data_IF_416079767534
#
_entry.id   IF_416079767534
#
_cell.length_a   1.000
_cell.length_b   1.000
_cell.length_c   1.000
_cell.angle_alpha   90.00
_cell.angle_beta   90.00
_cell.angle_gamma   90.00
#
_symmetry.space_group_name_H-M   'P 1'
#
loop_
_entity.id
_entity.type
_entity.pdbx_description
1 polymer ?
#
# COMPACT_ATOMS: atom_id res chain seq x y z
N UNK A 1 25.46 31.23 17.86
CA UNK A 1 25.06 32.15 16.46
C UNK A 1 26.67 31.23 15.81
N UNK A 2 27.58 32.38 16.26
CA UNK A 2 28.94 32.41 15.07
C UNK A 2 29.47 30.89 15.14
N UNK A 3 29.50 29.80 15.92
CA UNK A 3 29.86 28.68 15.62
C UNK A 3 29.49 27.95 14.84
N UNK A 4 27.83 28.10 14.51
CA UNK A 4 26.92 27.49 13.33
C UNK A 4 27.53 27.58 11.99
N UNK A 5 27.52 29.29 12.31
CA UNK A 5 27.62 29.89 10.62
C UNK A 5 29.00 29.80 10.05
N UNK A 6 30.08 29.49 11.15
CA UNK A 6 31.83 28.62 10.42
C UNK A 6 31.45 27.47 9.82
N UNK A 7 30.39 26.94 10.73
CA UNK A 7 30.19 25.16 10.32
C UNK A 7 29.72 25.54 8.97
N UNK A 8 28.54 26.01 8.92
CA UNK A 8 27.89 26.22 7.67
C UNK A 8 28.57 26.44 6.30
N UNK A 9 29.21 27.70 6.57
CA UNK A 9 30.45 28.18 5.40
C UNK A 9 31.45 27.45 5.02
N UNK A 10 31.83 26.38 5.91
CA UNK A 10 33.34 25.47 5.96
C UNK A 10 32.49 23.95 5.07
N UNK A 11 30.86 23.94 4.91
CA UNK A 11 30.83 22.85 4.23
C UNK A 11 29.33 23.31 3.29
N UNK A 12 30.08 24.83 2.98
CA UNK A 12 28.49 25.73 2.07
C UNK A 12 29.11 25.12 0.23
N UNK A 13 27.66 24.53 -0.19
CA UNK A 13 28.45 23.71 -1.88
C UNK A 13 28.41 25.29 -2.81
N UNK A 14 30.40 25.37 -3.18
CA UNK A 14 30.28 26.39 -4.27
C UNK A 14 29.37 25.93 -5.74
N UNK A 15 28.23 25.77 -5.73
CA UNK A 15 27.71 25.51 -6.67
C UNK A 15 26.86 27.05 -7.22
N UNK A 16 26.80 27.21 -8.29
CA UNK A 16 25.70 27.84 -8.88
C UNK A 16 24.10 28.29 -8.36
N UNK A 17 23.56 28.86 -7.97
CA UNK A 17 22.02 28.48 -7.80
C UNK A 17 21.36 28.47 -8.99
N UNK A 18 21.39 27.35 -9.33
CA UNK A 18 20.24 27.20 -10.62
C UNK A 18 19.10 26.59 -10.31
N UNK A 19 18.06 27.59 -10.71
CA UNK A 19 16.95 27.15 -10.17
C UNK A 19 15.73 26.32 -11.02
N UNK A 20 16.89 26.37 -12.30
CA UNK A 20 15.97 25.70 -13.09
C UNK A 20 16.12 24.31 -13.21
N UNK A 21 17.58 23.68 -12.60
CA UNK A 21 18.09 22.51 -12.37
C UNK A 21 17.34 21.53 -10.50
N UNK A 22 16.90 22.79 -10.05
CA UNK A 22 16.42 22.47 -9.10
C UNK A 22 15.02 22.28 -9.04
N UNK A 23 14.21 22.50 -10.41
CA UNK A 23 12.73 22.64 -10.54
C UNK A 23 12.82 20.84 -11.65
N UNK A 24 13.74 20.81 -11.97
CA UNK A 24 14.08 19.61 -13.07
C UNK A 24 13.33 18.02 -12.03
N UNK A 25 13.26 17.65 -13.32
CA UNK A 25 12.73 16.29 -12.65
C UNK A 25 14.28 15.24 -12.22
N UNK A 26 14.50 14.82 -10.57
CA UNK A 26 14.91 13.76 -10.61
C UNK A 26 14.53 12.79 -11.00
N UNK A 27 15.85 11.35 -11.26
CA UNK A 27 15.61 10.14 -12.21
C UNK A 27 14.51 9.56 -10.99
N UNK A 28 14.14 9.69 -10.22
CA UNK A 28 13.30 8.77 -8.72
C UNK A 28 11.90 9.30 -9.41
N UNK A 29 11.58 10.35 -9.81
CA UNK A 29 10.45 11.22 -10.06
C UNK A 29 10.26 11.00 -11.63
N UNK A 30 10.99 11.23 -12.58
CA UNK A 30 11.29 10.67 -13.85
C UNK A 30 9.98 9.14 -14.30
N UNK A 31 10.58 8.54 -13.50
CA UNK A 31 10.04 7.18 -13.54
C UNK A 31 8.55 7.35 -13.31
N UNK A 32 8.19 8.06 -12.70
CA UNK A 32 6.49 8.27 -12.28
C UNK A 32 5.96 8.70 -13.63
N UNK A 33 6.39 9.67 -13.97
CA UNK A 33 5.73 10.06 -14.97
C UNK A 33 5.53 9.42 -16.39
N UNK A 34 6.67 8.27 -16.23
CA UNK A 34 6.62 7.74 -18.00
C UNK A 34 5.06 6.66 -17.49
N UNK A 35 4.87 6.52 -16.28
CA UNK A 35 3.68 5.15 -16.13
C UNK A 35 2.17 6.16 -15.78
N UNK A 36 2.46 7.08 -15.30
CA UNK A 36 0.68 8.18 -14.94
C UNK A 36 0.67 8.92 -15.91
N UNK A 37 1.09 8.88 -17.31
CA UNK A 37 1.11 9.57 -18.15
C UNK A 37 0.51 10.96 -18.20
N UNK A 38 1.52 11.98 -18.74
CA UNK A 38 1.12 13.49 -18.62
C UNK A 38 0.11 13.97 -18.50
N UNK A 39 -0.30 14.54 -17.75
CA UNK A 39 -1.37 15.76 -17.08
C UNK A 39 -2.20 15.46 -16.37
N UNK A 40 -2.21 14.35 -15.59
CA UNK A 40 -3.42 14.03 -14.63
C UNK A 40 -2.94 14.85 -13.22
N UNK A 41 -4.01 15.76 -12.38
CA UNK A 41 -4.01 16.71 -11.53
C UNK A 41 -3.97 16.06 -10.21
N UNK A 42 -4.91 14.45 -10.54
CA UNK A 42 -4.73 13.75 -9.22
C UNK A 42 -4.25 12.45 -9.89
N UNK A 43 -3.85 11.69 -8.89
CA UNK A 43 -2.80 10.77 -9.13
C UNK A 43 -4.29 9.39 -8.52
N UNK A 44 -4.50 8.43 -9.29
CA UNK A 44 -5.73 7.34 -9.16
C UNK A 44 -5.92 6.88 -7.38
N UNK A 45 -6.76 7.17 -6.91
CA UNK A 45 -7.06 6.76 -5.52
C UNK A 45 -7.54 4.85 -5.47
N UNK A 46 -6.04 4.56 -4.96
CA UNK A 46 -6.00 3.31 -4.31
C UNK A 46 -6.61 3.09 -3.35
N UNK A 47 -8.29 3.01 -2.77
CA UNK A 47 -8.59 2.93 -1.61
C UNK A 47 -9.33 1.77 -1.38
N UNK A 48 -9.93 1.45 -0.47
CA UNK A 48 -10.93 0.04 -0.12
C UNK A 48 -12.56 0.34 -0.91
N UNK A 49 -12.57 0.06 -2.09
CA UNK A 49 -13.75 0.07 -2.43
C UNK A 49 -14.58 -1.02 -2.40
N UNK A 50 -15.99 -0.76 -2.17
CA UNK A 50 -17.01 -2.07 -2.38
C UNK A 50 -16.57 -3.58 -3.31
N UNK A 51 -16.41 -3.09 -4.19
CA UNK A 51 -16.09 -4.26 -5.42
C UNK A 51 -14.77 -4.81 -5.23
N UNK A 52 -13.78 -4.23 -4.57
CA UNK A 52 -12.82 -4.84 -3.96
C UNK A 52 -13.23 -5.67 -2.79
N UNK A 53 -14.23 -5.83 -1.66
CA UNK A 53 -14.35 -6.28 -0.26
C UNK A 53 -14.97 -7.78 -1.41
N UNK A 54 -15.88 -7.40 -2.49
CA UNK A 54 -16.80 -8.77 -2.68
C UNK A 54 -15.74 -9.62 -3.76
N UNK A 55 -14.24 -9.50 -4.19
CA UNK A 55 -13.48 -9.93 -4.83
C UNK A 55 -13.10 -11.22 -3.67
N UNK A 56 -13.19 -10.65 -2.59
CA UNK A 56 -12.89 -11.85 -1.42
C UNK A 56 -13.92 -12.85 -1.59
N UNK A 57 -13.51 -14.17 -1.46
CA UNK A 57 -14.37 -15.20 -1.27
C UNK A 57 -15.36 -15.21 0.08
N UNK A 58 -14.12 -14.97 0.97
CA UNK A 58 -14.72 -14.90 2.90
C UNK A 58 -15.66 -14.33 2.74
N UNK A 59 -15.36 -12.68 2.11
CA UNK A 59 -16.63 -11.78 2.51
C UNK A 59 -17.64 -12.16 2.03
N UNK A 60 -17.72 -12.42 0.87
CA UNK A 60 -19.08 -12.80 0.06
C UNK A 60 -19.58 -13.74 0.72
N UNK A 61 -19.13 -15.05 1.62
CA UNK A 61 -19.66 -16.19 2.17
C UNK A 61 -20.21 -15.81 3.76
N UNK A 62 -19.49 -14.81 4.31
CA UNK A 62 -19.98 -13.88 5.34
C UNK A 62 -21.08 -13.34 5.35
N UNK A 63 -21.41 -12.32 4.10
CA UNK A 63 -22.41 -11.69 4.22
C UNK A 63 -24.02 -12.46 3.46
N UNK A 64 -23.58 -13.87 2.88
CA UNK A 64 -24.19 -14.48 2.19
C UNK A 64 -25.20 -15.46 3.94
N UNK A 65 -23.55 -15.88 4.91
CA UNK A 65 -24.34 -16.35 6.70
C UNK A 65 -25.35 -15.41 6.82
N UNK A 66 -24.36 -14.54 6.59
CA UNK A 66 -25.99 -13.00 8.21
C UNK A 66 -26.72 -12.87 7.58
N UNK A 67 -27.19 -13.04 6.20
CA UNK A 67 -28.46 -13.04 5.47
C UNK A 67 -29.54 -13.70 5.82
N UNK A 68 -28.61 -15.36 5.91
CA UNK A 68 -29.26 -16.27 6.73
C UNK A 68 -29.35 -16.19 7.74
N UNK A 69 -28.97 -15.27 8.65
CA UNK A 69 -29.04 -15.75 10.04
C UNK A 69 -28.08 -16.54 10.55
N UNK A 70 -27.38 -17.60 9.68
CA UNK A 70 -26.37 -18.69 10.17
C UNK A 70 -25.28 -17.75 11.18
N UNK A 71 -24.95 -16.76 10.58
CA UNK A 71 -23.50 -16.88 11.08
C UNK A 71 -22.89 -16.22 12.47
N UNK A 72 -23.91 -16.61 13.70
CA UNK A 72 -23.50 -16.86 14.47
C UNK A 72 -23.29 -18.25 15.29
N UNK A 73 -23.92 -18.96 14.28
CA UNK A 73 -23.85 -20.09 14.89
C UNK A 73 -22.69 -21.77 14.44
N UNK A 74 -22.81 -22.14 15.09
CA UNK A 74 -21.48 -23.23 14.74
C UNK A 74 -21.51 -23.74 13.68
N UNK A 75 -22.20 -23.87 13.03
CA UNK A 75 -22.37 -23.88 11.69
C UNK A 75 -21.81 -23.18 10.38
N UNK A 76 -21.89 -21.76 11.03
CA UNK A 76 -21.12 -20.53 10.34
C UNK A 76 -20.33 -20.38 11.26
N UNK A 77 -19.68 -20.57 11.68
CA UNK A 77 -18.69 -20.27 12.29
C UNK A 77 -17.40 -21.72 11.46
N UNK A 78 -17.91 -22.64 11.57
CA UNK A 78 -16.82 -23.93 10.99
C UNK A 78 -16.70 -23.51 9.09
N UNK A 79 -17.72 -23.04 8.74
CA UNK A 79 -17.39 -22.81 7.50
C UNK A 79 -16.92 -21.78 7.04
N UNK A 80 -16.61 -20.54 8.01
CA UNK A 80 -15.74 -19.37 7.97
C UNK A 80 -14.29 -19.70 8.42
N UNK A 81 -14.17 -20.95 9.48
CA UNK A 81 -12.42 -21.24 9.66
C UNK A 81 -12.21 -21.99 8.56
N UNK A 82 -12.73 -22.83 7.62
CA UNK A 82 -11.82 -23.60 6.26
C UNK A 82 -12.07 -22.94 5.38
N UNK A 83 -12.89 -21.76 5.02
CA UNK A 83 -12.62 -20.82 3.51
C UNK A 83 -11.09 -19.81 4.11
N UNK A 84 -10.42 -20.57 3.14
CA UNK A 84 -8.96 -19.69 2.48
C UNK A 84 -8.99 -18.66 2.25
N UNK A 85 -8.35 -17.51 2.62
CA UNK A 85 -8.59 -15.78 2.18
C UNK A 85 -7.75 -16.30 0.69
N UNK A 86 -8.57 -15.78 -0.65
CA UNK A 86 -7.60 -15.71 -2.01
C UNK A 86 -6.72 -14.34 -2.20
N UNK A 87 -6.58 -13.49 -1.11
CA UNK A 87 -5.49 -12.54 -1.33
C UNK A 87 -4.28 -13.16 -0.74
N UNK A 88 -3.32 -12.93 -1.66
CA UNK A 88 -2.07 -13.62 -1.54
C UNK A 88 -1.45 -12.56 -1.00
N UNK A 89 -0.78 -12.43 0.07
CA UNK A 89 0.39 -12.01 0.96
C UNK A 89 1.38 -11.46 0.14
N UNK A 90 1.60 -10.36 0.25
CA UNK A 90 3.28 -10.21 -0.19
C UNK A 90 4.53 -10.74 0.32
N UNK A 91 5.48 -11.77 -0.90
CA UNK A 91 6.21 -12.28 -0.14
C UNK A 91 6.67 -12.39 0.62
N UNK A 92 7.42 -11.31 1.35
CA UNK A 92 8.23 -11.03 2.90
C UNK A 92 7.24 -10.74 3.71
N UNK A 93 5.62 -10.62 3.94
CA UNK A 93 4.80 -10.87 4.74
C UNK A 93 4.24 -12.26 5.23
N UNK A 94 5.36 -12.63 6.79
CA UNK A 94 4.66 -14.12 7.17
C UNK A 94 3.35 -13.59 8.04
N UNK A 95 2.27 -14.13 6.96
CA UNK A 95 0.97 -14.62 8.08
C UNK A 95 0.90 -15.61 8.59
N UNK A 96 -0.03 -16.02 10.06
CA UNK A 96 -0.14 -16.67 11.24
C UNK A 96 -0.34 -18.20 10.07
N UNK A 97 -1.14 -18.15 8.97
CA UNK A 97 -1.56 -19.29 8.01
C UNK A 97 0.19 -19.99 7.10
N UNK A 98 0.82 -19.29 7.05
CA UNK A 98 2.18 -19.66 6.28
C UNK A 98 2.59 -20.13 7.37
N UNK A 99 2.14 -20.09 8.81
CA UNK A 99 3.60 -20.60 10.09
C UNK A 99 3.41 -21.68 9.93
N UNK A 100 1.43 -21.94 10.13
CA UNK A 100 0.77 -23.80 10.28
C UNK A 100 1.10 -24.77 9.20
N UNK A 101 1.63 -23.98 7.85
CA UNK A 101 0.91 -24.68 6.42
C UNK A 101 2.98 -25.79 6.40
N UNK A 102 4.33 -25.27 7.40
CA UNK A 102 5.71 -25.33 6.90
C UNK A 102 5.46 -26.05 8.54
N UNK A 103 4.89 -26.78 9.21
CA UNK A 103 5.37 -27.25 10.31
C UNK A 103 5.40 -28.78 10.43
#
# INVERSE_FOLDING_TARGET
HLRLERLAASVAPEVEADPARARAHTFASSSMFEEDGEGRAFHDVHGYFDEKLFQDQRFRITEALRAAGLHATDYGRSVLTDIKSNVQHRPDMRTTYDKMVHR
#
